data_IF_955990927037
#
_entry.id   IF_955990927037
#
_cell.length_a   1.000
_cell.length_b   1.000
_cell.length_c   1.000
_cell.angle_alpha   90.00
_cell.angle_beta   90.00
_cell.angle_gamma   90.00
#
_symmetry.space_group_name_H-M   'P 1'
#
loop_
_entity.id
_entity.type
_entity.pdbx_description
1 polymer ?
#
# COMPACT_ATOMS: atom_id res chain seq x y z
N UNK A 1 -41.37 19.98 -12.63
CA UNK A 1 -41.19 19.32 -11.57
C UNK A 1 -39.62 19.81 -11.54
N UNK A 2 -39.30 19.79 -10.07
CA UNK A 2 -38.10 20.46 -10.13
C UNK A 2 -37.02 18.62 -9.08
N UNK A 3 -36.39 18.00 -9.98
CA UNK A 3 -35.50 16.71 -9.54
C UNK A 3 -34.92 17.27 -8.47
N UNK A 4 -34.86 16.93 -7.24
CA UNK A 4 -34.31 16.94 -6.21
C UNK A 4 -32.80 16.06 -6.17
N UNK A 5 -31.44 16.27 -7.29
CA UNK A 5 -30.90 15.22 -6.93
C UNK A 5 -29.96 15.25 -5.98
N UNK A 6 -30.47 14.13 -5.10
CA UNK A 6 -29.86 13.65 -3.83
C UNK A 6 -28.44 13.61 -4.23
N UNK A 7 -27.48 13.98 -3.87
CA UNK A 7 -25.85 13.64 -4.06
C UNK A 7 -25.60 13.17 -2.87
N UNK A 8 -25.17 12.43 -1.91
CA UNK A 8 -24.84 11.43 -1.31
C UNK A 8 -23.19 12.04 -1.52
N UNK A 9 -23.06 12.88 -0.24
CA UNK A 9 -21.41 13.16 -0.21
C UNK A 9 -21.16 12.32 0.62
N UNK A 10 -20.52 10.90 0.57
CA UNK A 10 -19.88 10.07 1.49
C UNK A 10 -18.02 11.09 1.55
N UNK A 11 -17.95 11.03 2.83
CA UNK A 11 -16.16 10.88 3.35
C UNK A 11 -15.71 9.86 3.38
N UNK A 12 -14.79 9.86 2.15
CA UNK A 12 -13.75 9.03 1.98
C UNK A 12 -12.78 9.23 3.09
N UNK A 13 -12.78 8.63 4.02
CA UNK A 13 -11.60 7.84 5.17
C UNK A 13 -10.57 7.97 4.57
N UNK A 14 -9.16 8.67 4.43
CA UNK A 14 -7.91 8.42 3.79
C UNK A 14 -7.46 7.36 5.09
N UNK A 15 -6.88 5.78 4.30
CA UNK A 15 -6.13 5.03 5.18
C UNK A 15 -4.72 5.81 5.39
N UNK A 16 -4.12 5.33 6.49
CA UNK A 16 -2.24 5.48 6.14
C UNK A 16 -1.66 4.12 6.60
N UNK A 17 -1.52 3.52 5.78
CA UNK A 17 -0.34 2.27 5.61
C UNK A 17 1.22 2.06 5.87
N UNK A 18 1.75 1.50 6.93
CA UNK A 18 3.20 1.45 7.46
C UNK A 18 3.26 0.09 6.75
N UNK A 19 4.41 -0.76 6.07
CA UNK A 19 4.90 -1.84 5.87
C UNK A 19 5.88 -1.65 4.47
N UNK A 20 6.23 -3.11 4.39
CA UNK A 20 7.39 -3.35 3.25
C UNK A 20 6.63 -3.52 1.92
N UNK A 21 6.97 -2.98 1.53
CA UNK A 21 6.95 -3.15 -0.04
C UNK A 21 7.06 -4.33 -0.56
N UNK A 22 6.12 -5.30 -1.33
CA UNK A 22 6.41 -6.13 -2.22
C UNK A 22 5.35 -6.76 -2.85
N UNK A 23 6.26 -6.92 -4.48
CA UNK A 23 5.61 -7.46 -5.20
C UNK A 23 4.28 -9.62 -5.51
N UNK A 24 3.37 -8.98 -5.67
CA UNK A 24 2.79 -10.31 -5.25
C UNK A 24 3.35 -11.51 -6.05
N UNK A 25 4.13 -11.52 -6.88
CA UNK A 25 4.97 -12.72 -7.95
C UNK A 25 5.83 -13.26 -6.87
N UNK A 26 6.65 -12.96 -6.16
CA UNK A 26 7.93 -12.91 -5.52
C UNK A 26 6.83 -13.40 -3.84
N UNK A 27 6.26 -12.87 -3.35
CA UNK A 27 5.42 -13.38 -2.57
C UNK A 27 4.39 -14.75 -2.85
N UNK A 28 4.03 -14.81 -4.15
CA UNK A 28 3.24 -16.22 -4.36
C UNK A 28 3.81 -17.44 -4.39
N UNK A 29 5.22 -16.99 -4.95
CA UNK A 29 6.18 -17.69 -5.01
C UNK A 29 6.70 -18.72 -3.54
N UNK A 30 7.48 -17.63 -2.77
CA UNK A 30 7.49 -17.48 -1.33
C UNK A 30 6.72 -18.69 -0.83
N UNK A 31 5.29 -18.16 -1.16
CA UNK A 31 3.95 -18.99 0.03
C UNK A 31 4.54 -20.91 -0.87
N UNK A 32 4.52 -20.51 -2.21
CA UNK A 32 4.38 -21.99 -2.88
C UNK A 32 5.66 -22.64 -2.52
N UNK A 33 6.88 -22.32 -2.04
CA UNK A 33 8.01 -22.54 -1.73
C UNK A 33 9.25 -23.05 -2.66
N UNK A 34 8.65 -21.81 -3.45
CA UNK A 34 9.94 -21.76 -5.08
C UNK A 34 10.73 -20.71 -4.34
N UNK A 35 12.19 -21.24 -5.25
CA UNK A 35 13.14 -19.75 -4.99
C UNK A 35 12.92 -18.56 -5.55
N UNK A 36 13.19 -17.42 -4.78
CA UNK A 36 13.41 -15.94 -5.21
C UNK A 36 14.23 -15.79 -5.95
N UNK A 37 14.76 -14.84 -7.34
CA UNK A 37 15.72 -14.63 -8.23
C UNK A 37 16.79 -13.55 -7.58
N UNK A 38 16.71 -13.16 -6.03
CA UNK A 38 17.92 -11.95 -5.60
C UNK A 38 18.18 -13.21 -4.09
N UNK A 39 17.33 -14.51 -3.80
CA UNK A 39 18.07 -15.43 -2.80
C UNK A 39 16.60 -15.43 -1.66
N UNK A 40 16.19 -14.13 -1.52
CA UNK A 40 15.10 -14.04 -0.54
C UNK A 40 14.13 -14.76 -0.44
N UNK A 41 13.48 -14.46 0.78
CA UNK A 41 12.46 -15.69 1.20
C UNK A 41 11.63 -14.24 2.14
N UNK A 42 10.40 -13.77 0.90
CA UNK A 42 9.60 -12.55 1.16
C UNK A 42 8.17 -12.83 2.61
N UNK A 43 8.39 -14.48 2.91
CA UNK A 43 7.12 -14.11 3.86
C UNK A 43 7.78 -14.67 5.22
N UNK A 44 9.25 -15.03 4.88
CA UNK A 44 10.03 -14.93 6.32
C UNK A 44 11.21 -13.25 6.46
N UNK A 45 11.01 -12.74 5.22
CA UNK A 45 12.49 -11.93 5.24
C UNK A 45 12.01 -11.20 4.35
N UNK A 46 10.68 -10.33 4.36
CA UNK A 46 10.64 -8.98 3.40
C UNK A 46 11.67 -8.01 3.10
N UNK A 47 12.02 -7.77 4.46
CA UNK A 47 13.02 -6.70 4.47
C UNK A 47 13.91 -6.95 3.59
N UNK A 48 14.37 -8.10 3.57
CA UNK A 48 15.90 -8.08 3.02
C UNK A 48 15.35 -8.30 1.18
N UNK A 49 13.92 -8.37 0.71
CA UNK A 49 13.14 -8.11 -0.63
C UNK A 49 14.13 -6.95 -1.57
N UNK A 50 15.06 -7.38 -2.37
CA UNK A 50 15.89 -6.33 -3.31
C UNK A 50 15.29 -5.66 -4.76
N UNK A 51 15.12 -4.13 -4.52
CA UNK A 51 14.36 -3.28 -5.32
C UNK A 51 14.54 -3.92 -7.18
N UNK A 52 15.60 -4.42 -7.04
CA UNK A 52 16.32 -4.97 -8.49
C UNK A 52 15.20 -5.86 -8.50
N UNK A 53 14.94 -7.12 -7.81
CA UNK A 53 14.10 -7.95 -8.00
C UNK A 53 12.91 -7.44 -8.14
N UNK A 54 11.90 -6.39 -7.12
CA UNK A 54 10.38 -6.19 -6.65
C UNK A 54 10.73 -5.34 -8.67
N UNK A 55 11.60 -4.34 -8.73
CA UNK A 55 11.22 -3.61 -10.47
C UNK A 55 11.43 -4.44 -11.63
N UNK A 56 11.47 -5.88 -11.70
CA UNK A 56 11.70 -7.08 -13.15
C UNK A 56 10.26 -6.68 -13.13
N UNK A 57 10.13 -6.59 -14.75
CA UNK A 57 8.63 -6.54 -15.71
C UNK A 57 7.84 -7.54 -15.06
N UNK A 58 7.70 -9.08 -14.48
CA UNK A 58 6.93 -9.97 -14.09
C UNK A 58 6.67 -9.29 -12.50
N UNK A 59 7.40 -8.71 -11.85
CA UNK A 59 7.06 -8.62 -10.75
C UNK A 59 6.59 -7.27 -10.68
N UNK A 60 6.75 -5.95 -11.05
CA UNK A 60 5.87 -5.22 -11.11
C UNK A 60 4.11 -5.35 -11.55
N UNK A 61 4.28 -5.97 -13.04
CA UNK A 61 3.21 -6.75 -13.66
C UNK A 61 2.43 -7.32 -12.94
N UNK A 62 3.12 -7.60 -11.53
CA UNK A 62 1.93 -8.82 -10.56
C UNK A 62 0.84 -8.11 -9.80
N UNK A 63 1.46 -6.37 -9.49
CA UNK A 63 1.08 -5.40 -8.82
C UNK A 63 2.11 -5.55 -7.41
N UNK A 64 1.83 -5.04 -6.05
CA UNK A 64 2.11 -4.63 -5.13
C UNK A 64 1.40 -5.18 -3.69
N UNK A 65 1.90 -5.67 -2.95
CA UNK A 65 1.61 -5.58 -1.30
C UNK A 65 2.21 -4.61 -0.46
N UNK A 66 1.37 -4.04 0.40
CA UNK A 66 1.96 -3.71 1.88
C UNK A 66 2.26 -5.01 2.98
N UNK A 67 3.14 -5.57 3.03
CA UNK A 67 3.26 -6.10 4.08
C UNK A 67 4.08 -6.19 5.68
N UNK A 68 3.59 -6.31 6.61
CA UNK A 68 4.05 -6.39 8.32
C UNK A 68 4.70 -7.43 8.33
N UNK A 69 4.97 -7.21 9.70
CA UNK A 69 5.98 -8.36 10.71
C UNK A 69 4.78 -8.09 11.01
N UNK A 70 4.33 -9.83 11.37
CA UNK A 70 3.25 -10.10 12.02
C UNK A 70 3.01 -10.78 13.23
N UNK A 71 4.44 -11.08 14.09
CA UNK A 71 4.85 -11.62 14.55
C UNK A 71 5.00 -13.64 14.14
N UNK A 72 5.44 -14.01 14.83
CA UNK A 72 6.04 -15.43 14.13
C UNK A 72 4.75 -16.38 14.38
N UNK A 73 3.72 -16.43 13.04
CA UNK A 73 2.60 -17.38 12.98
C UNK A 73 2.95 -18.83 12.20
N UNK A 74 2.52 -19.85 12.96
CA UNK A 74 2.52 -20.96 11.96
C UNK A 74 1.12 -20.52 11.36
N UNK A 75 1.47 -21.47 10.24
CA UNK A 75 0.53 -21.71 9.26
C UNK A 75 -0.18 -22.84 9.12
N UNK A 76 -1.05 -23.28 9.39
CA UNK A 76 -1.84 -24.58 9.11
C UNK A 76 -1.36 -26.04 8.07
N UNK A 77 -0.35 -25.00 7.16
CA UNK A 77 1.04 -26.12 6.58
C UNK A 77 2.18 -26.70 7.19
N UNK A 78 2.09 -25.60 8.74
CA UNK A 78 3.27 -26.23 9.21
C UNK A 78 4.36 -24.97 9.16
N UNK A 79 4.11 -23.99 7.65
CA UNK A 79 5.21 -22.83 7.63
C UNK A 79 5.46 -21.93 8.66
N UNK A 80 6.54 -21.57 9.07
CA UNK A 80 6.66 -20.55 9.87
C UNK A 80 6.46 -19.06 8.57
N UNK A 81 5.05 -18.10 8.93
CA UNK A 81 5.08 -16.82 8.45
C UNK A 81 5.58 -15.60 9.29
N UNK A 82 6.31 -14.80 8.70
CA UNK A 82 6.58 -13.49 9.89
C UNK A 82 6.37 -12.30 9.63
N UNK A 83 6.42 -12.41 8.20
CA UNK A 83 4.99 -11.52 7.64
C UNK A 83 3.62 -11.96 6.92
N UNK A 84 2.50 -10.68 7.01
CA UNK A 84 1.42 -10.43 6.84
C UNK A 84 1.64 -10.01 5.66
N UNK A 85 0.36 -9.78 4.58
CA UNK A 85 -0.34 -8.80 3.53
C UNK A 85 -1.08 -8.17 4.87
N UNK A 86 -1.08 -6.77 4.64
CA UNK A 86 -1.78 -5.73 5.67
C UNK A 86 -2.44 -5.25 4.39
N UNK A 87 -2.29 -4.69 3.09
CA UNK A 87 -3.49 -4.61 1.76
C UNK A 87 -2.22 -4.34 0.56
N UNK A 88 -3.43 -4.91 -0.30
CA UNK A 88 -3.57 -5.09 -1.96
C UNK A 88 -3.08 -3.33 -2.25
N UNK A 89 -2.07 -3.16 -3.10
CA UNK A 89 -2.02 -1.79 -3.85
C UNK A 89 -2.82 -1.95 -5.20
N UNK A 90 -4.43 -1.13 -5.44
CA UNK A 90 -4.56 -1.19 -6.56
C UNK A 90 -3.89 -1.56 -8.15
N UNK A 91 -4.13 -2.10 -8.90
CA UNK A 91 -3.91 -2.21 -9.79
C UNK A 91 -3.68 -0.95 -10.62
N UNK A 92 -4.16 0.27 -10.36
CA UNK A 92 -4.19 2.01 -11.26
C UNK A 92 -3.22 2.31 -10.70
N UNK A 93 -2.75 2.07 -9.76
CA UNK A 93 -1.44 2.38 -9.12
C UNK A 93 0.09 1.64 -9.47
N UNK A 94 -0.06 0.88 -9.92
CA UNK A 94 0.97 -0.21 -10.26
C UNK A 94 2.13 0.86 -11.24
N UNK A 95 2.07 2.12 -12.16
CA UNK A 95 2.66 3.25 -12.40
C UNK A 95 3.79 4.06 -11.36
N UNK A 96 3.15 4.38 -10.53
CA UNK A 96 2.85 5.43 -9.48
C UNK A 96 3.69 4.40 -8.60
N UNK A 97 3.95 3.30 -8.19
CA UNK A 97 4.42 2.11 -7.67
C UNK A 97 6.32 2.31 -8.23
N UNK A 98 6.32 2.00 -9.40
CA UNK A 98 7.14 1.43 -10.40
C UNK A 98 8.02 3.25 -9.81
N UNK A 99 7.50 4.01 -10.64
CA UNK A 99 8.11 5.47 -10.45
C UNK A 99 8.60 5.87 -9.19
N UNK A 100 8.37 5.51 -7.91
CA UNK A 100 8.71 4.92 -6.65
C UNK A 100 9.88 4.53 -6.02
N UNK A 101 9.90 3.26 -6.99
CA UNK A 101 11.47 2.54 -6.55
C UNK A 101 12.41 2.65 -7.66
N UNK A 102 11.73 4.19 -8.72
CA UNK A 102 13.14 3.99 -9.48
C UNK A 102 13.70 5.26 -8.57
N UNK A 103 13.06 6.00 -7.69
CA UNK A 103 13.91 7.35 -6.64
C UNK A 103 14.27 6.60 -5.56
N UNK A 104 13.91 5.56 -4.97
CA UNK A 104 14.66 4.73 -4.01
C UNK A 104 15.93 4.52 -3.83
N UNK A 105 17.02 5.40 -2.67
CA UNK A 105 18.10 4.55 -3.48
C UNK A 105 18.79 3.60 -2.67
N UNK A 106 18.27 2.93 -1.80
CA UNK A 106 18.38 1.90 -1.16
C UNK A 106 18.14 0.50 -1.95
N UNK A 107 18.91 -0.47 -2.06
CA UNK A 107 19.02 -1.78 -2.61
C UNK A 107 18.08 -2.73 -1.83
N UNK A 108 17.35 -2.73 -0.47
CA UNK A 108 16.51 -3.06 0.15
C UNK A 108 16.04 -2.86 1.07
N UNK A 109 14.87 -3.51 2.40
CA UNK A 109 14.55 -2.40 3.28
C UNK A 109 13.32 -1.27 2.92
N UNK A 110 12.23 -1.74 1.52
CA UNK A 110 11.72 -0.76 1.41
C UNK A 110 10.05 -0.45 2.09
N UNK A 111 10.53 0.07 3.18
CA UNK A 111 9.14 0.28 4.08
C UNK A 111 9.15 1.82 3.78
N UNK A 112 7.37 1.76 3.59
CA UNK A 112 6.67 2.79 3.12
C UNK A 112 5.49 2.98 3.99
N UNK A 113 5.32 4.34 3.61
CA UNK A 113 4.15 4.65 4.59
C UNK A 113 3.26 5.34 3.14
N UNK A 114 2.14 4.14 2.82
CA UNK A 114 1.18 4.54 1.90
C UNK A 114 -0.02 5.22 2.78
N UNK A 115 -0.55 6.39 1.59
CA UNK A 115 -1.72 6.83 2.10
C UNK A 115 -3.23 6.90 0.90
N UNK A 116 -3.87 6.68 1.19
CA UNK A 116 -4.90 6.56 0.01
C UNK A 116 -6.25 5.76 0.59
N UNK A 117 -7.44 5.42 -0.20
CA UNK A 117 -8.99 4.83 0.00
C UNK A 117 -8.83 3.72 -0.49
N UNK A 118 -9.90 2.82 0.25
CA UNK A 118 -10.06 1.17 -0.76
C UNK A 118 -10.74 1.51 -1.46
N UNK A 119 -10.82 1.06 -2.22
CA UNK A 119 -11.95 0.83 -3.55
C UNK A 119 -13.07 0.05 -3.51
N UNK A 120 -13.62 -0.63 -4.37
CA UNK A 120 -14.74 -1.57 -4.08
C UNK A 120 -14.36 -2.76 -3.86
N UNK A 121 -13.21 -3.40 -4.65
CA UNK A 121 -12.52 -4.72 -4.03
C UNK A 121 -11.70 -4.57 -3.02
N UNK A 122 -11.28 -3.45 -2.05
CA UNK A 122 -10.49 -3.60 -0.89
C UNK A 122 -9.40 -3.51 -0.77
N UNK A 123 -8.80 -2.69 -2.24
CA UNK A 123 -7.51 -2.54 -2.46
C UNK A 123 -7.04 -1.37 -2.57
N UNK A 124 -6.27 -1.06 -2.12
CA UNK A 124 -5.90 0.17 -1.49
C UNK A 124 -5.47 1.46 -2.74
N UNK A 125 -6.53 2.16 -2.78
CA UNK A 125 -5.86 3.42 -4.01
C UNK A 125 -5.53 4.23 -3.49
N UNK A 126 -3.70 4.10 -4.45
CA UNK A 126 -3.05 5.07 -3.65
C UNK A 126 -2.99 6.66 -4.04
N UNK A 127 -3.10 7.91 -2.86
CA UNK A 127 -3.08 9.27 -2.95
C UNK A 127 -1.71 9.53 -2.60
N UNK A 128 -0.65 9.00 -2.31
CA UNK A 128 0.76 9.07 -1.62
C UNK A 128 1.71 8.10 -1.59
N UNK A 129 3.14 7.50 -1.99
CA UNK A 129 3.61 6.38 -1.13
C UNK A 129 4.72 7.40 -0.93
N UNK A 130 5.38 6.87 -0.03
CA UNK A 130 6.44 7.54 0.91
C UNK A 130 7.80 6.71 1.68
N UNK A 131 8.77 6.45 1.26
CA UNK A 131 9.82 5.39 1.64
C UNK A 131 9.81 6.55 3.86
N UNK A 132 9.15 5.43 4.55
CA UNK A 132 9.25 5.87 5.65
C UNK A 132 10.29 6.13 6.50
N UNK A 133 11.23 5.74 6.06
CA UNK A 133 13.24 5.90 6.62
C UNK A 133 13.60 7.06 5.67
N UNK A 134 13.26 7.82 4.59
CA UNK A 134 13.17 9.14 4.44
C UNK A 134 12.73 10.60 5.04
N UNK A 135 13.40 11.02 6.13
CA UNK A 135 13.30 11.84 6.98
C UNK A 135 13.15 13.70 6.04
N UNK A 136 13.03 13.32 4.93
CA UNK A 136 12.97 14.56 4.23
C UNK A 136 12.06 14.84 3.76
N UNK A 137 11.38 13.70 3.60
CA UNK A 137 9.64 13.50 2.82
C UNK A 137 8.77 13.75 3.52
N UNK A 138 8.87 13.42 4.90
CA UNK A 138 7.93 13.53 6.14
C UNK A 138 7.59 14.97 6.26
N UNK A 139 6.51 15.26 6.14
CA UNK A 139 5.93 16.75 6.65
C UNK A 139 6.13 15.98 8.20
N UNK A 140 6.60 16.73 9.07
CA UNK A 140 6.29 17.10 10.55
C UNK A 140 4.74 17.00 10.76
N UNK A 141 4.24 15.93 11.03
CA UNK A 141 2.83 16.41 11.57
C UNK A 141 2.53 14.49 11.69
N UNK A 142 3.41 14.25 13.44
CA UNK A 142 2.98 13.31 13.60
C UNK A 142 1.70 13.70 14.81
N UNK A 143 0.71 12.81 14.00
CA UNK A 143 -1.02 12.85 14.50
C UNK A 143 -0.91 11.60 15.02
N UNK A 144 -0.58 11.44 16.71
CA UNK A 144 -1.36 10.67 17.60
C UNK A 144 -3.04 11.19 17.54
N UNK A 145 -3.83 10.24 16.87
CA UNK A 145 -5.09 10.01 17.23
C UNK A 145 -5.27 8.70 17.94
N UNK A 146 -5.54 8.60 19.37
CA UNK A 146 -6.61 7.83 19.77
C UNK A 146 -7.88 7.48 19.42
N UNK A 147 -8.67 6.24 19.19
CA UNK A 147 -9.84 6.39 18.42
C UNK A 147 -10.84 6.94 19.82
N UNK A 148 -10.59 8.49 19.77
CA UNK A 148 -12.23 8.63 20.52
C UNK A 148 -12.32 9.81 19.29
N UNK A 149 -13.53 10.13 18.15
CA UNK A 149 -14.31 10.79 17.88
C UNK A 149 -13.64 12.15 17.77
N UNK A 150 -13.57 12.41 16.05
CA UNK A 150 -13.74 13.32 15.90
C UNK A 150 -13.03 13.01 13.63
N UNK A 151 -14.21 13.58 13.47
CA UNK A 151 -14.93 13.20 12.38
C UNK A 151 -14.45 14.37 11.43
N UNK A 152 -13.19 14.08 10.47
CA UNK A 152 -12.45 14.85 9.62
C UNK A 152 -13.17 15.18 8.45
N UNK A 153 -14.32 15.99 8.12
CA UNK A 153 -15.09 16.08 6.15
C UNK A 153 -13.82 17.17 6.16
N UNK A 154 -13.54 16.58 4.92
CA UNK A 154 -12.88 17.49 3.80
C UNK A 154 -14.19 17.60 2.88
N UNK A 155 -14.46 18.67 2.83
CA UNK A 155 -15.84 19.28 1.79
C UNK A 155 -15.90 19.71 0.99
N UNK A 156 -15.46 18.65 -0.51
CA UNK A 156 -14.47 19.36 -1.81
C UNK A 156 -16.47 19.60 -2.61
N UNK A 157 -17.06 21.28 -1.80
CA UNK A 157 -17.76 21.69 -2.65
C UNK A 157 -17.76 22.20 -4.14
N UNK A 158 -18.13 21.06 -5.27
CA UNK A 158 -18.09 21.98 -6.78
C UNK A 158 -19.97 21.98 -6.80
N UNK A 159 -19.79 23.53 -6.99
CA UNK A 159 -20.87 24.32 -7.63
C UNK A 159 -20.79 24.18 -9.03
N UNK A 160 -21.47 23.12 -9.68
CA UNK A 160 -21.35 23.04 -11.22
C UNK A 160 -22.96 23.90 -11.43
N UNK A 161 -23.14 25.12 -11.71
CA UNK A 161 -24.10 25.65 -11.93
C UNK A 161 -24.45 25.44 -13.42
N UNK A 162 -25.87 24.39 -13.54
CA UNK A 162 -26.55 24.60 -14.38
C UNK A 162 -27.04 25.46 -14.89
N UNK A 163 -26.57 26.90 -15.57
CA UNK A 163 -27.27 27.75 -16.13
C UNK A 163 -27.97 27.19 -17.09
N UNK A 164 -29.07 27.58 -17.70
CA UNK A 164 -30.01 27.10 -18.07
C UNK A 164 -30.54 25.62 -19.16
#
# INVERSE_FOLDING_TARGET
AKIICLLMLSAVNGEVLTGYLMDRKCWSMSLQGYPIGDGTNPITSAQSHTVICISMLQCVASGFHIVVNSERKQAEDGKTYLYSVLADISQSNISAVDTFLKTVSRRAQIYVTATGTRDLSGEIVLSKIIDSYDTRLVPSFAYRISPSSTLFVLLVVSIQICLQ
#
